data_IF_409257518813
#
_entry.id   IF_409257518813
#
_cell.length_a   1.000
_cell.length_b   1.000
_cell.length_c   1.000
_cell.angle_alpha   90.00
_cell.angle_beta   90.00
_cell.angle_gamma   90.00
#
_symmetry.space_group_name_H-M   'P 1'
#
loop_
_entity.id
_entity.type
_entity.pdbx_description
1 polymer ?
#
# COMPACT_ATOMS: atom_id res chain seq x y z
N UNK A 1 -22.42 -24.23 2.17
CA UNK A 1 -21.69 -24.70 1.86
C UNK A 1 -20.74 -23.06 1.98
N UNK A 2 -19.38 -22.58 2.40
CA UNK A 2 -19.01 -21.38 2.47
C UNK A 2 -19.05 -20.43 1.06
N UNK A 3 -19.53 -19.40 1.19
CA UNK A 3 -19.77 -18.44 0.41
C UNK A 3 -18.46 -17.43 0.04
N UNK A 4 -18.36 -17.79 -0.84
CA UNK A 4 -16.85 -16.69 -1.21
C UNK A 4 -17.08 -15.99 -2.16
N UNK A 5 -17.21 -14.16 -2.07
CA UNK A 5 -17.23 -13.40 -2.95
C UNK A 5 -16.33 -12.73 -3.36
N UNK A 6 -16.55 -12.20 -4.52
CA UNK A 6 -15.41 -11.41 -5.14
C UNK A 6 -14.94 -10.32 -4.62
N UNK A 7 -15.26 -9.89 -3.58
CA UNK A 7 -14.93 -8.64 -2.82
C UNK A 7 -14.14 -9.57 -1.59
N UNK A 8 -14.10 -10.77 -1.22
CA UNK A 8 -12.80 -11.38 -0.24
C UNK A 8 -11.86 -11.49 -1.17
N UNK A 9 -11.79 -11.76 -2.54
CA UNK A 9 -10.04 -11.65 -2.88
C UNK A 9 -9.53 -10.32 -2.84
N UNK A 10 -10.68 -9.19 -3.31
CA UNK A 10 -10.46 -7.39 -3.01
C UNK A 10 -9.52 -7.59 -1.59
N UNK A 11 -10.22 -8.04 -0.77
CA UNK A 11 -9.72 -7.75 1.01
C UNK A 11 -8.52 -8.35 1.08
N UNK A 12 -8.27 -9.63 0.91
CA UNK A 12 -7.11 -10.70 0.28
C UNK A 12 -6.21 -9.82 0.08
N UNK A 13 -5.79 -9.25 -1.85
CA UNK A 13 -4.92 -8.80 -1.87
C UNK A 13 -4.54 -7.31 -1.13
N UNK A 14 -5.35 -6.17 -0.98
CA UNK A 14 -5.37 -5.14 0.55
C UNK A 14 -4.24 -5.82 1.58
N UNK A 15 -4.86 -6.89 1.97
CA UNK A 15 -4.13 -7.30 3.53
C UNK A 15 -2.65 -7.50 2.65
N UNK A 16 -2.26 -8.45 1.31
CA UNK A 16 -1.01 -9.02 0.97
C UNK A 16 -0.52 -7.57 1.09
N UNK A 17 -0.39 -6.88 0.21
CA UNK A 17 0.31 -5.43 0.02
C UNK A 17 0.48 -4.30 1.24
N UNK A 18 -0.95 -4.25 1.96
CA UNK A 18 -0.39 -4.01 3.78
C UNK A 18 0.67 -4.88 4.85
N UNK A 19 0.68 -5.81 4.21
CA UNK A 19 1.69 -6.47 4.77
C UNK A 19 3.26 -6.35 4.50
N UNK A 20 3.24 -5.96 2.69
CA UNK A 20 4.15 -5.84 2.29
C UNK A 20 5.46 -4.32 2.43
N UNK A 21 4.81 -3.65 3.60
CA UNK A 21 4.90 -2.41 3.81
C UNK A 21 4.40 -1.14 2.55
N UNK A 22 3.56 -1.73 2.03
CA UNK A 22 3.03 -0.29 1.13
C UNK A 22 2.39 0.92 1.67
N UNK A 23 2.47 1.50 1.64
CA UNK A 23 1.92 2.79 2.24
C UNK A 23 0.61 3.14 2.02
N UNK A 24 -0.37 3.32 2.67
CA UNK A 24 -2.16 3.56 2.47
C UNK A 24 -2.28 4.30 1.54
N UNK A 25 -1.47 5.04 1.22
CA UNK A 25 -1.88 6.19 -0.02
C UNK A 25 -1.78 5.34 -1.21
N UNK A 26 -0.81 4.69 -1.68
CA UNK A 26 -0.78 4.26 -2.67
C UNK A 26 -1.72 2.72 -2.84
N UNK A 27 -1.74 2.49 -1.54
CA UNK A 27 -2.87 1.29 -1.79
C UNK A 27 -4.63 1.85 -2.02
N UNK A 28 -4.51 3.22 -1.31
CA UNK A 28 -6.11 3.45 -1.66
C UNK A 28 -6.02 3.72 -3.22
N UNK A 29 -4.92 4.00 -3.76
CA UNK A 29 -4.75 4.70 -5.21
C UNK A 29 -4.91 3.22 -6.43
N UNK A 30 -3.93 1.94 -5.79
CA UNK A 30 -4.59 0.80 -5.89
C UNK A 30 -5.93 0.14 -6.15
N UNK A 31 -6.31 0.27 -4.95
CA UNK A 31 -7.59 -0.27 -4.49
C UNK A 31 -8.64 0.50 -5.58
N UNK A 32 -8.28 2.03 -5.64
CA UNK A 32 -9.38 2.65 -6.41
C UNK A 32 -10.70 3.34 -5.10
N UNK A 33 -9.79 3.30 -3.95
CA UNK A 33 -10.67 3.98 -2.73
C UNK A 33 -10.79 5.54 -3.05
N UNK A 34 -11.52 6.22 -2.83
CA UNK A 34 -12.20 7.64 -2.72
C UNK A 34 -10.96 8.41 -1.68
N UNK A 35 -10.94 7.64 -0.39
CA UNK A 35 -10.23 8.42 0.59
C UNK A 35 -9.44 7.06 1.32
N UNK A 36 -8.27 7.38 1.22
CA UNK A 36 -7.31 6.66 1.87
C UNK A 36 -7.41 6.15 3.75
N UNK A 37 -8.22 6.92 4.15
CA UNK A 37 -8.26 6.67 5.64
C UNK A 37 -9.37 5.08 5.52
N UNK A 38 -10.05 4.94 4.30
CA UNK A 38 -10.91 3.59 3.93
C UNK A 38 -9.94 2.46 4.64
N UNK A 39 -9.06 2.57 3.82
CA UNK A 39 -7.74 1.45 4.24
C UNK A 39 -7.36 1.40 5.16
N UNK A 40 -7.08 2.21 5.95
CA UNK A 40 -6.39 2.25 7.53
C UNK A 40 -7.45 2.12 8.71
N UNK A 41 -8.73 2.87 8.29
CA UNK A 41 -9.67 1.88 9.18
C UNK A 41 -9.63 0.40 9.31
N UNK A 42 -9.82 0.15 8.20
CA UNK A 42 -9.71 -1.89 8.02
C UNK A 42 -8.86 -2.28 8.08
N UNK A 43 -7.22 -2.26 7.53
CA UNK A 43 -6.34 -2.66 7.64
C UNK A 43 -5.23 -2.13 8.54
N UNK A 44 -5.14 -1.31 9.81
CA UNK A 44 -4.14 -1.02 10.40
C UNK A 44 -3.46 -1.99 11.07
N UNK A 45 -4.93 -2.82 11.84
CA UNK A 45 -4.36 -4.06 12.34
C UNK A 45 -3.40 -4.85 11.65
N UNK A 46 -3.37 -4.42 10.47
CA UNK A 46 -2.42 -5.86 9.51
C UNK A 46 -0.38 -5.17 9.51
N UNK A 47 -0.68 -4.12 9.49
CA UNK A 47 0.48 -2.76 9.57
C UNK A 47 1.88 -3.27 10.82
N UNK A 48 2.93 -4.23 10.56
CA UNK A 48 3.85 -4.08 11.40
C UNK A 48 4.22 -3.21 12.07
N UNK A 49 3.91 -3.10 13.47
CA UNK A 49 4.26 -2.22 14.40
C UNK A 49 5.76 -1.27 14.22
N UNK A 50 6.38 -2.05 13.87
CA UNK A 50 7.95 -1.16 13.51
C UNK A 50 8.58 -1.25 12.58
N UNK A 51 7.42 -0.25 11.49
CA UNK A 51 8.03 0.05 9.99
C UNK A 51 7.57 1.55 10.24
N UNK A 52 7.56 2.44 11.02
CA UNK A 52 7.68 3.87 10.62
C UNK A 52 9.20 4.12 10.06
N UNK A 53 9.71 3.36 9.07
CA UNK A 53 10.24 3.89 7.79
C UNK A 53 9.73 4.30 6.69
N UNK A 54 9.82 5.40 6.21
CA UNK A 54 9.08 5.96 4.77
C UNK A 54 10.64 4.74 3.65
N UNK A 55 10.61 3.84 3.75
CA UNK A 55 11.29 3.46 2.93
C UNK A 55 11.04 3.05 1.41
N UNK A 56 10.93 4.31 0.29
CA UNK A 56 11.65 3.72 -1.08
C UNK A 56 10.74 4.49 -1.56
N UNK A 57 10.13 5.49 -1.76
CA UNK A 57 9.94 6.27 -3.14
C UNK A 57 11.47 6.90 -3.80
N UNK A 58 12.31 5.61 -4.03
CA UNK A 58 13.75 6.31 -4.11
C UNK A 58 13.17 6.78 -5.74
N UNK A 59 13.08 8.16 -6.16
CA UNK A 59 12.98 8.70 -7.55
C UNK A 59 14.26 8.64 -8.13
N UNK A 60 14.41 7.92 -9.22
CA UNK A 60 15.56 7.99 -10.35
C UNK A 60 15.16 9.51 -10.56
N UNK A 61 15.77 9.66 -9.81
CA UNK A 61 16.52 11.27 -10.45
C UNK A 61 17.98 10.85 -10.93
N UNK A 62 17.79 10.22 -11.67
CA UNK A 62 19.36 10.43 -12.98
C UNK A 62 20.08 11.86 -12.83
N UNK A 63 20.84 11.90 -12.17
CA UNK A 63 21.29 12.69 -12.17
C UNK A 63 22.37 12.69 -12.99
N UNK A 64 22.09 13.54 -14.18
CA UNK A 64 23.03 14.28 -15.36
C UNK A 64 23.79 15.16 -14.59
N UNK A 65 25.10 14.85 -14.02
CA UNK A 65 25.82 15.69 -13.55
C UNK A 65 27.17 15.77 -14.56
N UNK A 66 27.40 17.06 -14.82
CA UNK A 66 28.83 17.06 -15.45
C UNK A 66 28.61 18.18 -17.02
N UNK A 67 28.73 19.31 -16.69
CA UNK A 67 30.50 20.22 -17.13
C UNK A 67 31.07 20.38 -18.18
N UNK A 68 30.39 21.09 -19.16
CA UNK A 68 31.17 22.17 -19.88
C UNK A 68 31.13 22.80 -21.15
#
# INVERSE_FOLDING_TARGET
MPHYHPHDLRHRRITIWHQSGVPARELAERAGHARPSMSLDVYSHVMPADECQPSGFRRLSGARTSSR
#
